data_IF_679363707029
#
_entry.id   IF_679363707029
#
_cell.length_a   1.000
_cell.length_b   1.000
_cell.length_c   1.000
_cell.angle_alpha   90.00
_cell.angle_beta   90.00
_cell.angle_gamma   90.00
#
_symmetry.space_group_name_H-M   'P 1'
#
loop_
_entity.id
_entity.type
_entity.pdbx_description
1 polymer ?
#
# COMPACT_ATOMS: atom_id res chain seq x y z
N UNK A 1 36.04 -2.81 -43.60
CA UNK A 1 35.21 -1.39 -44.33
C UNK A 1 34.09 -1.91 -44.69
N UNK A 2 32.76 -1.79 -43.21
CA UNK A 2 31.60 -1.02 -43.88
C UNK A 2 30.83 -1.47 -42.14
N UNK A 3 30.76 0.03 -42.45
CA UNK A 3 30.05 0.81 -41.26
C UNK A 3 28.47 0.19 -41.45
N UNK A 4 27.77 -0.02 -40.18
CA UNK A 4 26.37 -0.13 -40.60
C UNK A 4 26.20 0.44 -38.61
N UNK A 5 25.84 2.16 -38.51
CA UNK A 5 25.13 2.46 -38.12
C UNK A 5 23.75 1.95 -37.73
N UNK A 6 22.79 1.62 -36.52
CA UNK A 6 21.55 1.76 -36.56
C UNK A 6 21.10 1.61 -34.93
N UNK A 7 21.02 2.96 -34.61
CA UNK A 7 19.79 3.10 -34.10
C UNK A 7 20.11 2.76 -32.78
N UNK A 8 20.71 3.63 -31.85
CA UNK A 8 20.36 3.70 -30.20
C UNK A 8 19.20 4.16 -30.00
N UNK A 9 17.92 3.99 -29.68
CA UNK A 9 16.74 4.58 -29.09
C UNK A 9 16.82 5.36 -28.27
N UNK A 10 17.28 6.66 -27.95
CA UNK A 10 17.32 7.57 -26.77
C UNK A 10 16.16 7.28 -26.14
N UNK A 11 15.76 6.36 -25.50
CA UNK A 11 14.56 6.74 -24.19
C UNK A 11 14.80 8.18 -23.53
N UNK A 12 13.76 8.95 -24.18
CA UNK A 12 13.48 10.33 -23.48
C UNK A 12 13.03 9.85 -22.12
N UNK A 13 13.91 11.22 -21.00
CA UNK A 13 13.07 10.89 -19.75
C UNK A 13 11.75 11.07 -19.67
N UNK A 14 10.52 10.55 -19.54
CA UNK A 14 9.24 11.28 -19.35
C UNK A 14 9.48 11.42 -17.64
N UNK A 15 9.10 13.14 -18.35
CA UNK A 15 9.00 14.19 -17.11
C UNK A 15 8.13 13.72 -16.08
N UNK A 16 7.55 13.11 -15.23
CA UNK A 16 6.88 13.05 -14.55
C UNK A 16 6.24 14.70 -14.02
N UNK A 17 5.03 14.86 -13.90
CA UNK A 17 4.19 16.23 -13.34
C UNK A 17 4.07 15.39 -11.72
N UNK A 18 4.31 16.06 -11.06
CA UNK A 18 4.14 15.76 -9.64
C UNK A 18 2.38 16.38 -9.55
N UNK A 19 1.29 15.61 -9.36
CA UNK A 19 -0.11 15.54 -9.48
C UNK A 19 0.19 16.34 -7.72
N UNK A 20 -0.94 17.18 -7.43
CA UNK A 20 -1.06 17.41 -5.85
C UNK A 20 -2.31 16.37 -6.04
N UNK A 21 -1.82 15.78 -4.61
CA UNK A 21 -3.09 14.75 -4.08
C UNK A 21 -3.44 15.41 -3.13
N UNK A 22 -5.37 15.01 -2.70
CA UNK A 22 -5.84 15.48 -2.08
C UNK A 22 -5.83 15.91 -0.45
N UNK A 23 -6.42 16.89 0.15
CA UNK A 23 -6.02 17.95 1.31
C UNK A 23 -6.46 16.91 2.66
N UNK A 24 -6.57 15.89 2.61
CA UNK A 24 -6.75 15.21 3.90
C UNK A 24 -5.53 14.88 5.15
N UNK A 25 -4.36 14.94 4.26
CA UNK A 25 -3.01 14.36 5.52
C UNK A 25 -2.24 15.68 5.34
N UNK A 26 -1.86 15.96 5.76
CA UNK A 26 -0.89 17.15 6.08
C UNK A 26 -0.12 17.30 7.17
N UNK A 27 1.05 16.54 7.18
CA UNK A 27 2.29 17.00 7.13
C UNK A 27 3.18 17.60 6.20
N UNK A 28 2.77 18.41 5.41
CA UNK A 28 2.90 19.16 3.85
C UNK A 28 4.90 19.25 4.56
N UNK A 29 5.65 18.58 4.75
CA UNK A 29 7.00 18.65 4.02
C UNK A 29 7.08 18.76 2.63
N UNK A 30 6.90 20.07 2.14
CA UNK A 30 7.48 20.39 0.90
C UNK A 30 8.30 19.43 0.71
N UNK A 31 8.74 18.53 -0.54
CA UNK A 31 10.12 17.81 -1.07
C UNK A 31 11.06 19.14 -1.17
N UNK A 32 12.41 18.72 -0.52
CA UNK A 32 13.31 19.26 -1.34
C UNK A 32 13.44 18.35 -3.13
N UNK A 33 13.79 19.52 -3.98
CA UNK A 33 14.41 18.98 -5.37
C UNK A 33 15.32 18.37 -5.24
N UNK A 34 16.11 17.92 -4.42
CA UNK A 34 16.86 17.01 -3.80
C UNK A 34 16.71 15.59 -3.40
N UNK A 35 15.76 15.83 -2.61
CA UNK A 35 14.69 14.55 -2.00
C UNK A 35 13.63 14.21 -3.14
N UNK A 36 13.35 14.84 -4.60
CA UNK A 36 12.73 14.55 -5.46
C UNK A 36 13.58 13.47 -6.66
N UNK A 37 14.81 14.26 -6.70
CA UNK A 37 15.58 13.67 -7.60
C UNK A 37 15.76 12.27 -6.66
N UNK A 38 16.19 11.69 -5.25
CA UNK A 38 16.75 10.76 -4.72
C UNK A 38 15.19 9.85 -4.66
N UNK A 39 14.01 10.38 -4.70
CA UNK A 39 12.99 9.26 -4.89
C UNK A 39 12.66 8.89 -6.24
N UNK A 40 12.62 10.04 -6.97
CA UNK A 40 12.68 9.53 -8.55
C UNK A 40 13.81 7.97 -9.00
N UNK A 41 15.15 8.07 -8.67
CA UNK A 41 16.11 7.05 -8.38
C UNK A 41 15.74 5.98 -7.94
N UNK A 42 15.56 6.24 -6.73
CA UNK A 42 14.86 5.13 -5.62
C UNK A 42 14.07 4.15 -6.20
N UNK A 43 12.59 4.65 -6.82
CA UNK A 43 11.43 4.04 -7.15
C UNK A 43 11.65 3.08 -8.40
N UNK A 44 12.98 3.95 -9.60
CA UNK A 44 13.49 3.36 -10.63
C UNK A 44 14.68 2.03 -10.32
N UNK A 45 15.10 2.39 -9.51
CA UNK A 45 16.48 1.20 -9.08
C UNK A 45 16.18 0.47 -7.92
N UNK A 46 15.80 1.14 -6.86
CA UNK A 46 15.37 0.20 -5.83
C UNK A 46 16.60 0.40 -4.74
N UNK A 47 17.54 1.01 -5.43
CA UNK A 47 18.64 1.08 -4.18
C UNK A 47 19.16 2.67 -3.63
N UNK A 48 19.37 2.29 -2.54
CA UNK A 48 19.57 3.58 -1.49
C UNK A 48 20.97 4.40 -1.87
N UNK A 49 21.32 3.18 -1.87
CA UNK A 49 23.04 3.61 -2.38
C UNK A 49 23.29 4.88 -3.51
N UNK A 50 22.65 4.17 -4.82
CA UNK A 50 22.62 4.74 -5.75
C UNK A 50 21.38 6.13 -5.75
N UNK A 51 20.81 6.52 -5.54
CA UNK A 51 19.71 7.23 -5.37
C UNK A 51 20.14 8.16 -4.36
N UNK A 52 21.06 7.91 -3.21
CA UNK A 52 22.18 8.96 -2.82
C UNK A 52 23.05 9.44 -3.74
N UNK A 53 23.65 8.32 -4.33
CA UNK A 53 24.86 9.48 -5.05
C UNK A 53 24.22 10.39 -6.32
N UNK A 54 22.90 9.91 -6.82
CA UNK A 54 22.91 10.63 -8.16
C UNK A 54 21.92 11.78 -7.47
N UNK A 55 21.36 12.22 -6.08
CA UNK A 55 21.15 13.03 -5.40
C UNK A 55 22.09 14.00 -5.01
N UNK A 56 23.52 13.36 -4.47
CA UNK A 56 24.43 14.25 -3.74
C UNK A 56 24.57 14.16 -2.65
N UNK A 57 23.83 13.07 -2.26
CA UNK A 57 23.92 12.63 -0.90
C UNK A 57 24.92 11.75 -0.60
N UNK A 58 25.51 11.58 1.04
CA UNK A 58 26.88 10.67 1.50
C UNK A 58 25.79 9.54 1.66
N UNK A 59 26.31 8.19 1.27
CA UNK A 59 26.10 6.61 0.92
C UNK A 59 25.24 6.50 2.25
N UNK A 60 26.14 6.43 3.26
CA UNK A 60 25.44 5.95 4.80
C UNK A 60 24.10 6.98 5.25
N UNK A 61 23.35 7.84 4.43
CA UNK A 61 22.52 8.76 4.83
C UNK A 61 21.80 8.13 4.14
N UNK A 62 21.44 6.85 3.48
CA UNK A 62 20.23 6.32 2.64
C UNK A 62 19.07 6.13 3.26
N UNK A 63 19.95 4.90 4.51
CA UNK A 63 18.92 4.46 5.74
C UNK A 63 17.93 5.70 6.56
N UNK A 64 18.40 6.62 6.50
CA UNK A 64 17.50 7.56 7.24
C UNK A 64 16.65 8.21 6.12
N UNK A 65 16.93 8.69 5.04
CA UNK A 65 16.36 9.28 4.01
C UNK A 65 15.03 7.91 3.92
N UNK A 66 15.55 7.03 3.36
CA UNK A 66 14.07 5.96 3.36
C UNK A 66 13.28 6.19 4.18
N UNK A 67 13.60 5.92 5.74
CA UNK A 67 12.57 6.10 6.61
C UNK A 67 12.08 7.46 6.52
N UNK A 68 12.01 8.50 6.50
CA UNK A 68 11.55 9.77 6.25
C UNK A 68 11.03 10.34 5.31
N UNK A 69 11.11 9.65 4.25
CA UNK A 69 10.36 9.67 2.61
C UNK A 69 9.59 8.44 2.52
N UNK A 70 9.64 7.54 3.50
CA UNK A 70 8.61 6.52 2.97
C UNK A 70 6.80 6.53 2.99
N UNK A 71 6.21 7.75 3.18
CA UNK A 71 4.97 7.89 3.27
C UNK A 71 4.92 8.20 1.74
N UNK A 72 5.98 9.15 1.06
CA UNK A 72 6.20 9.64 0.13
C UNK A 72 6.28 7.82 -1.36
N UNK A 73 7.43 7.28 -0.61
CA UNK A 73 7.57 5.89 -1.18
C UNK A 73 5.98 5.23 -1.62
N UNK A 74 5.52 4.83 -0.34
CA UNK A 74 4.46 4.20 -0.43
C UNK A 74 2.95 4.80 -1.26
N UNK A 75 3.24 6.53 -1.08
CA UNK A 75 2.08 7.37 -1.98
C UNK A 75 2.33 6.70 -3.51
N UNK A 76 3.55 6.83 -4.15
CA UNK A 76 3.98 7.00 -5.12
C UNK A 76 3.76 5.27 -5.71
N UNK A 77 4.24 4.67 -4.96
CA UNK A 77 3.91 2.95 -5.46
C UNK A 77 2.53 2.72 -5.48
N UNK A 78 1.48 3.07 -4.60
CA UNK A 78 0.11 2.88 -4.63
C UNK A 78 -0.19 3.47 -6.08
N UNK A 79 0.32 4.69 -6.18
CA UNK A 79 -0.17 5.48 -7.42
C UNK A 79 0.06 4.86 -8.85
N UNK A 80 1.56 4.27 -8.78
CA UNK A 80 2.21 3.23 -9.65
C UNK A 80 1.09 2.26 -9.94
N UNK A 81 0.65 2.11 -9.15
CA UNK A 81 -0.01 0.19 -8.45
C UNK A 81 -1.05 0.47 -9.44
N UNK A 82 -1.77 1.57 -9.08
CA UNK A 82 -3.54 1.77 -9.44
C UNK A 82 -3.53 2.30 -10.97
N UNK A 83 -2.19 3.00 -11.66
CA UNK A 83 -2.34 3.18 -12.81
C UNK A 83 -1.93 2.01 -13.56
N UNK A 84 -1.68 0.78 -13.47
CA UNK A 84 -1.34 -0.29 -14.31
C UNK A 84 -2.47 -1.36 -13.40
N UNK A 85 -3.44 -1.05 -12.75
CA UNK A 85 -4.74 -1.72 -12.77
C UNK A 85 -5.90 -1.80 -13.63
N UNK A 86 -5.91 -0.84 -15.00
CA UNK A 86 -6.75 -0.94 -16.05
C UNK A 86 -6.21 -1.76 -16.72
N UNK A 87 -4.72 -2.62 -17.40
CA UNK A 87 -4.46 -2.99 -17.96
C UNK A 87 -4.43 -4.25 -17.44
N UNK A 88 -4.24 -4.55 -15.79
CA UNK A 88 -4.37 -5.99 -15.37
C UNK A 88 -6.05 -6.11 -15.66
N UNK A 89 -7.01 -5.65 -15.31
CA UNK A 89 -8.29 -5.87 -15.87
C UNK A 89 -8.73 -6.22 -17.09
N UNK A 90 -8.01 -5.35 -18.44
CA UNK A 90 -7.96 -6.03 -19.55
C UNK A 90 -7.43 -7.82 -19.48
N UNK A 91 -6.51 -8.12 -19.04
CA UNK A 91 -5.76 -9.09 -19.17
C UNK A 91 -6.88 -10.61 -18.65
N UNK A 92 -6.93 -9.75 -17.25
CA UNK A 92 -8.00 -10.43 -16.62
C UNK A 92 -9.35 -10.99 -17.81
N UNK A 93 -10.21 -9.89 -18.24
CA UNK A 93 -11.03 -10.10 -19.38
C UNK A 93 -10.82 -11.36 -20.62
N UNK A 94 -9.53 -11.08 -21.06
CA UNK A 94 -8.80 -11.42 -22.34
C UNK A 94 -9.16 -13.39 -21.59
N UNK A 95 -8.55 -13.52 -20.52
CA UNK A 95 -8.33 -14.83 -20.01
C UNK A 95 -9.47 -15.57 -19.54
N UNK A 96 -10.57 -14.69 -19.43
CA UNK A 96 -11.81 -15.15 -18.85
C UNK A 96 -12.85 -15.38 -20.03
N UNK A 97 -12.14 -14.84 -21.10
CA UNK A 97 -12.81 -15.17 -23.21
C UNK A 97 -11.91 -15.81 -23.05
N UNK A 98 -10.60 -15.97 -23.91
CA UNK A 98 -10.04 -16.95 -24.68
C UNK A 98 -8.86 -18.48 -24.39
N UNK A 99 -9.05 -17.89 -22.89
CA UNK A 99 -8.28 -18.83 -22.51
C UNK A 99 -8.44 -20.15 -22.62
N UNK A 100 -8.01 -21.02 -23.05
CA UNK A 100 -8.14 -22.59 -23.68
C UNK A 100 -8.55 -23.46 -22.13
N UNK A 101 -7.62 -23.29 -20.72
CA UNK A 101 -7.89 -24.22 -19.74
C UNK A 101 -8.94 -23.32 -19.02
N UNK A 102 -10.56 -24.69 -18.88
CA UNK A 102 -11.43 -24.25 -18.25
C UNK A 102 -11.07 -24.00 -16.70
N UNK A 103 -10.67 -24.13 -16.46
CA UNK A 103 -10.31 -23.70 -14.96
C UNK A 103 -9.58 -22.76 -14.50
N UNK A 104 -8.58 -21.68 -15.26
CA UNK A 104 -7.97 -20.56 -15.30
C UNK A 104 -8.94 -19.84 -15.82
N UNK A 105 -9.60 -20.07 -16.41
CA UNK A 105 -11.09 -19.39 -17.16
C UNK A 105 -12.45 -19.42 -16.18
N UNK A 106 -12.54 -20.56 -15.52
CA UNK A 106 -13.69 -20.16 -14.71
C UNK A 106 -13.02 -19.22 -13.78
N UNK A 107 -11.82 -19.33 -13.12
CA UNK A 107 -11.22 -18.50 -12.24
C UNK A 107 -11.25 -17.15 -12.21
N UNK A 108 -10.91 -16.85 -13.31
CA UNK A 108 -11.08 -15.19 -14.05
C UNK A 108 -12.26 -14.68 -14.12
N UNK A 109 -13.57 -15.67 -14.45
CA UNK A 109 -14.83 -15.07 -14.45
C UNK A 109 -15.21 -15.15 -12.84
N UNK A 110 -15.18 -16.07 -12.16
CA UNK A 110 -15.02 -15.85 -10.35
C UNK A 110 -14.38 -14.38 -10.23
N UNK A 111 -13.47 -14.12 -10.30
CA UNK A 111 -12.29 -13.17 -9.97
C UNK A 111 -13.45 -11.64 -9.98
N UNK A 112 -13.55 -11.37 -11.88
CA UNK A 112 -14.46 -10.55 -11.64
C UNK A 112 -15.70 -10.38 -11.08
N UNK A 113 -16.89 -11.16 -11.01
CA UNK A 113 -18.15 -11.88 -10.48
C UNK A 113 -17.53 -11.43 -8.63
N UNK A 114 -16.36 -11.43 -8.01
CA UNK A 114 -15.82 -11.11 -7.13
C UNK A 114 -15.38 -9.79 -6.43
N UNK A 115 -15.19 -9.09 -7.73
CA UNK A 115 -15.00 -7.45 -7.95
C UNK A 115 -16.01 -6.58 -7.78
N UNK A 116 -17.25 -7.24 -8.90
CA UNK A 116 -18.51 -6.36 -9.20
C UNK A 116 -19.21 -6.47 -7.66
N UNK A 117 -18.85 -7.46 -6.50
CA UNK A 117 -19.61 -7.61 -5.48
C UNK A 117 -20.79 -8.89 -5.34
N UNK A 118 -20.62 -9.48 -6.14
CA UNK A 118 -22.12 -10.83 -6.48
C UNK A 118 -21.07 -12.27 -5.51
N UNK A 119 -19.72 -11.75 -4.31
CA UNK A 119 -19.48 -12.67 -3.74
C UNK A 119 -20.70 -13.31 -2.60
N UNK A 120 -20.11 -14.45 -2.28
CA UNK A 120 -21.68 -14.73 -1.36
C UNK A 120 -21.69 -14.25 -0.03
N UNK A 121 -22.24 -14.31 0.91
CA UNK A 121 -21.80 -13.43 2.17
C UNK A 121 -21.23 -14.20 2.99
N UNK A 122 -20.06 -13.66 3.65
CA UNK A 122 -19.17 -13.68 4.17
C UNK A 122 -20.02 -14.02 5.86
N UNK A 123 -20.14 -15.35 6.21
CA UNK A 123 -20.23 -15.98 7.73
C UNK A 123 -19.39 -16.14 8.51
N UNK A 124 -19.76 -14.63 9.36
CA UNK A 124 -19.22 -14.80 10.66
C UNK A 124 -19.47 -15.51 11.68
N UNK A 125 -18.97 -16.61 12.10
CA UNK A 125 -19.71 -17.38 13.33
C UNK A 125 -18.49 -16.71 14.74
N UNK A 126 -19.68 -15.71 14.95
CA UNK A 126 -19.46 -15.18 16.31
C UNK A 126 -19.26 -16.41 17.35
N UNK A 127 -18.50 -16.98 17.91
CA UNK A 127 -18.36 -17.77 18.98
C UNK A 127 -18.09 -17.28 20.14
N UNK A 128 -19.68 -16.92 20.99
CA UNK A 128 -19.31 -16.34 21.95
C UNK A 128 -19.20 -17.17 22.61
N UNK A 129 -18.13 -17.00 23.88
CA UNK A 129 -17.25 -17.82 24.72
C UNK A 129 -18.58 -17.63 25.67
N UNK A 130 -19.46 -18.35 26.46
CA UNK A 130 -20.17 -18.00 27.05
C UNK A 130 -19.23 -17.59 28.33
N UNK A 131 -19.07 -16.74 28.49
CA UNK A 131 -18.29 -16.56 29.87
C UNK A 131 -19.25 -16.55 31.09
N UNK A 132 -19.36 -17.09 31.92
CA UNK A 132 -20.35 -17.06 32.93
C UNK A 132 -20.38 -15.87 33.59
N UNK A 133 -21.83 -15.72 34.14
CA UNK A 133 -22.54 -14.40 34.55
C UNK A 133 -21.10 -13.78 35.97
N UNK A 134 -20.70 -14.30 36.30
CA UNK A 134 -19.38 -14.14 37.34
C UNK A 134 -18.31 -13.94 37.16
N UNK A 135 -17.79 -14.43 36.11
CA UNK A 135 -16.63 -13.52 35.58
C UNK A 135 -16.86 -12.09 34.91
N UNK A 136 -17.87 -12.18 33.90
CA UNK A 136 -18.62 -10.90 33.72
C UNK A 136 -18.78 -9.86 34.55
N UNK A 137 -19.11 -10.42 35.74
CA UNK A 137 -19.38 -9.21 36.68
C UNK A 137 -18.26 -8.83 37.37
N UNK A 138 -17.14 -9.33 37.28
CA UNK A 138 -15.89 -9.39 38.41
C UNK A 138 -14.90 -8.65 37.25
N UNK A 139 -15.18 -8.84 35.36
CA UNK A 139 -14.76 -7.84 34.68
C UNK A 139 -15.15 -6.65 34.91
N UNK A 140 -16.68 -6.28 35.12
CA UNK A 140 -17.62 -5.37 35.23
C UNK A 140 -17.04 -4.07 36.72
N UNK A 141 -16.38 -5.02 37.28
CA UNK A 141 -16.30 -4.28 38.69
C UNK A 141 -14.97 -3.51 38.50
N UNK A 142 -13.96 -4.58 38.08
CA UNK A 142 -12.50 -4.35 37.61
C UNK A 142 -12.55 -2.74 36.81
N UNK A 143 -13.60 -2.73 35.99
CA UNK A 143 -13.33 -1.79 34.95
C UNK A 143 -14.01 -0.30 35.36
N UNK A 144 -15.59 -0.88 35.91
CA UNK A 144 -16.01 0.56 37.25
C UNK A 144 -14.83 1.23 38.21
N UNK A 145 -13.98 0.15 38.79
CA UNK A 145 -12.88 1.04 39.71
C UNK A 145 -12.16 1.46 38.89
N UNK A 146 -11.13 1.36 38.06
CA UNK A 146 -10.30 1.90 37.08
C UNK A 146 -10.97 3.09 36.58
N UNK A 147 -12.67 2.77 36.16
CA UNK A 147 -12.79 4.20 35.73
C UNK A 147 -12.65 5.40 36.34
N UNK A 148 -12.61 4.93 37.83
CA UNK A 148 -13.46 6.04 39.26
C UNK A 148 -14.38 6.83 39.53
N UNK A 149 -15.50 5.98 38.98
CA UNK A 149 -17.10 6.17 38.96
C UNK A 149 -17.49 6.52 39.93
N UNK A 150 -17.27 5.58 41.06
CA UNK A 150 -17.51 4.87 41.95
C UNK A 150 -16.18 4.65 43.34
N UNK A 151 -16.41 5.20 43.88
CA UNK A 151 -16.03 4.39 45.57
C UNK A 151 -16.62 3.63 46.32
N UNK A 152 -16.33 2.39 46.06
CA UNK A 152 -17.36 1.43 46.79
C UNK A 152 -16.34 1.03 48.31
N UNK A 153 -16.89 1.69 49.22
CA UNK A 153 -16.40 1.88 50.78
C UNK A 153 -16.84 -0.12 51.31
N UNK A 154 -15.55 -0.63 51.58
CA UNK A 154 -15.24 -1.95 51.74
C UNK A 154 -16.01 -2.08 53.29
N UNK A 155 -17.03 -2.76 53.21
CA UNK A 155 -17.78 -2.36 54.43
C UNK A 155 -16.60 -4.20 55.18
N UNK A 156 -16.63 -4.21 56.48
CA UNK A 156 -15.66 -4.82 57.63
C UNK A 156 -16.43 -6.41 57.50
#
# INVERSE_FOLDING_TARGET
>A
MVDSDTSSAKVAPMKLKVVELNPLQHKKCSLTEREQIWLETYLNTGSTREACEAAGYHPNQGSQLRRRLNHFILANMKDMIAKCAPAALEVIFEIATKCPDPKTRLQAAQDLLNRAGYKEAQRHEISVTDKSDEELERELAELLKRSNIIDIPAER
#
